data_IF_541592510051
#
_entry.id   IF_541592510051
#
_cell.length_a   1.000
_cell.length_b   1.000
_cell.length_c   1.000
_cell.angle_alpha   90.00
_cell.angle_beta   90.00
_cell.angle_gamma   90.00
#
_symmetry.space_group_name_H-M   'P 1'
#
loop_
_entity.id
_entity.type
_entity.pdbx_description
1 polymer ?
#
# COMPACT_ATOMS: atom_id res chain seq x y z
N UNK A 1 -0.38 26.30 29.55
CA UNK A 1 -0.58 24.99 28.78
C UNK A 1 -1.74 24.70 27.89
N UNK A 2 -2.62 24.28 28.41
CA UNK A 2 -3.91 23.85 28.12
C UNK A 2 -4.18 24.48 26.67
N UNK A 3 -4.38 25.75 26.29
CA UNK A 3 -4.25 26.57 25.33
C UNK A 3 -3.80 26.28 24.03
N UNK A 4 -2.28 25.93 24.52
CA UNK A 4 -1.12 25.78 23.33
C UNK A 4 -1.11 24.07 23.15
N UNK A 5 -1.69 23.18 23.89
CA UNK A 5 -1.90 21.61 23.78
C UNK A 5 -3.46 21.70 23.19
N UNK A 6 -4.25 22.30 23.00
CA UNK A 6 -5.97 22.46 22.30
C UNK A 6 -5.13 22.92 20.82
N UNK A 7 -4.85 24.12 20.75
CA UNK A 7 -4.10 24.30 19.27
C UNK A 7 -3.45 23.13 18.72
N UNK A 8 -2.37 22.57 19.20
CA UNK A 8 -1.56 21.68 18.65
C UNK A 8 -2.67 20.36 18.05
N UNK A 9 -3.26 20.32 18.86
CA UNK A 9 -4.01 19.07 18.93
C UNK A 9 -5.03 19.42 17.24
N UNK A 10 -5.72 20.39 17.87
CA UNK A 10 -6.82 20.80 16.65
C UNK A 10 -5.78 21.29 15.19
N UNK A 11 -4.92 21.78 14.90
CA UNK A 11 -4.25 21.60 14.05
C UNK A 11 -3.78 20.51 13.22
N UNK A 12 -3.22 19.31 14.54
CA UNK A 12 -2.76 17.94 13.80
C UNK A 12 -4.07 17.22 13.70
N UNK A 13 -5.17 17.49 13.84
CA UNK A 13 -6.18 16.69 13.50
C UNK A 13 -6.83 17.23 12.27
N UNK A 14 -6.72 18.54 11.90
CA UNK A 14 -7.20 19.37 11.35
C UNK A 14 -6.42 19.07 9.71
N UNK A 15 -4.86 18.92 10.05
CA UNK A 15 -4.01 18.66 9.02
C UNK A 15 -4.10 17.00 8.97
N UNK A 16 -4.14 16.26 9.45
CA UNK A 16 -4.28 14.41 8.97
C UNK A 16 -5.87 14.48 8.50
N UNK A 17 -6.73 15.00 9.19
CA UNK A 17 -8.01 14.94 7.59
C UNK A 17 -7.79 15.59 6.41
N UNK A 18 -7.75 16.68 6.13
CA UNK A 18 -6.96 17.13 4.96
C UNK A 18 -5.94 16.09 4.25
N UNK A 19 -5.19 15.32 4.60
CA UNK A 19 -4.77 14.27 3.87
C UNK A 19 -5.37 13.46 3.86
N UNK A 20 -6.06 13.05 4.97
CA UNK A 20 -7.06 11.63 4.17
C UNK A 20 -8.17 11.84 3.40
N UNK A 21 -8.58 13.13 3.27
CA UNK A 21 -9.22 13.61 2.00
C UNK A 21 -8.55 13.89 0.77
N UNK A 22 -7.60 14.31 0.72
CA UNK A 22 -6.90 14.36 -0.68
C UNK A 22 -6.23 12.46 -1.39
N UNK A 23 -5.72 12.33 -0.16
CA UNK A 23 -5.16 10.98 -0.93
C UNK A 23 -6.47 10.10 -0.83
N UNK A 24 -7.65 10.09 -0.46
CA UNK A 24 -8.70 9.04 -0.84
C UNK A 24 -9.31 9.65 -2.05
N UNK A 25 -9.79 10.68 -2.15
CA UNK A 25 -10.01 11.54 -3.33
C UNK A 25 -9.28 10.96 -4.71
N UNK A 26 -7.65 11.02 -4.57
CA UNK A 26 -6.74 11.18 -5.68
C UNK A 26 -7.12 9.21 -5.77
N UNK A 27 -6.51 8.80 -4.83
CA UNK A 27 -6.85 7.43 -5.25
C UNK A 27 -8.19 6.75 -5.60
N UNK A 28 -8.97 7.39 -5.67
CA UNK A 28 -10.57 6.63 -6.06
C UNK A 28 -10.50 7.62 -7.28
N UNK A 29 -9.91 8.35 -7.90
CA UNK A 29 -9.85 8.70 -9.01
C UNK A 29 -9.31 7.90 -10.24
N UNK A 30 -7.91 7.41 -9.60
CA UNK A 30 -7.44 6.20 -10.30
C UNK A 30 -7.48 5.38 -10.37
N UNK A 31 -8.15 4.41 -9.30
CA UNK A 31 -8.87 3.25 -9.33
C UNK A 31 -9.95 3.40 -10.35
N UNK A 32 -10.94 4.74 -10.30
CA UNK A 32 -12.20 4.53 -11.38
C UNK A 32 -11.65 4.85 -13.03
N UNK A 33 -10.58 5.40 -13.16
CA UNK A 33 -10.38 5.38 -14.08
C UNK A 33 -9.01 4.46 -14.75
N UNK A 34 -8.40 3.98 -14.04
CA UNK A 34 -7.30 3.16 -14.15
C UNK A 34 -7.09 1.51 -14.44
N UNK A 35 -8.55 1.24 -13.66
CA UNK A 35 -9.13 -0.16 -12.82
C UNK A 35 -10.76 -0.05 -13.79
N UNK A 36 -11.59 0.42 -13.09
CA UNK A 36 -13.00 0.53 -13.00
C UNK A 36 -13.34 0.79 -14.59
N UNK A 37 -12.96 1.42 -14.91
CA UNK A 37 -13.53 2.05 -16.33
C UNK A 37 -13.20 0.56 -17.76
N UNK A 38 -11.94 1.12 -17.76
CA UNK A 38 -11.17 -0.13 -18.65
C UNK A 38 -12.19 -1.58 -18.17
N UNK A 39 -12.20 -1.96 -17.61
CA UNK A 39 -12.68 -3.35 -16.73
C UNK A 39 -14.20 -3.08 -17.50
N UNK A 40 -15.07 -2.48 -17.15
CA UNK A 40 -16.35 -2.21 -17.87
C UNK A 40 -16.82 -1.80 -18.81
N UNK A 41 -15.53 -1.23 -19.64
CA UNK A 41 -15.36 -1.15 -21.06
C UNK A 41 -15.13 -2.45 -21.48
N UNK A 42 -13.70 -2.83 -21.51
CA UNK A 42 -13.72 -5.01 -21.71
C UNK A 42 -14.91 -5.68 -21.39
N UNK A 43 -15.68 -6.05 -20.50
CA UNK A 43 -15.92 -6.40 -20.34
C UNK A 43 -18.05 -6.04 -20.72
N UNK A 44 -18.11 -4.99 -20.77
CA UNK A 44 -19.71 -4.36 -21.33
C UNK A 44 -19.50 -3.70 -22.48
N UNK A 45 -18.50 -3.08 -23.31
CA UNK A 45 -18.46 -2.31 -24.30
C UNK A 45 -19.22 -2.46 -25.19
N UNK A 46 -19.68 -3.62 -25.55
CA UNK A 46 -20.96 -3.48 -26.42
C UNK A 46 -22.23 -3.30 -26.28
N UNK A 47 -22.44 -3.37 -24.89
CA UNK A 47 -24.16 -3.13 -24.73
C UNK A 47 -23.97 -1.53 -24.30
N UNK A 48 -22.36 -0.95 -23.27
CA UNK A 48 -22.94 0.31 -23.36
C UNK A 48 -22.73 1.70 -24.20
N UNK A 49 -22.12 0.84 -25.25
CA UNK A 49 -22.06 1.85 -26.39
C UNK A 49 -23.65 2.05 -26.97
N UNK A 50 -24.52 1.31 -26.48
CA UNK A 50 -26.49 1.39 -26.91
C UNK A 50 -27.06 2.35 -26.50
N UNK A 51 -26.22 2.40 -24.82
CA UNK A 51 -27.31 3.20 -23.84
C UNK A 51 -26.64 4.14 -23.58
N UNK A 52 -26.68 5.59 -23.93
CA UNK A 52 -26.32 6.82 -23.77
C UNK A 52 -27.21 7.46 -22.36
N UNK A 53 -26.58 6.24 -21.18
CA UNK A 53 -26.88 6.70 -20.14
C UNK A 53 -26.42 7.49 -19.49
N UNK A 54 -26.46 8.19 -18.20
CA UNK A 54 -25.96 9.41 -17.54
C UNK A 54 -24.25 8.92 -17.16
N UNK A 55 -23.46 8.49 -17.72
CA UNK A 55 -21.89 8.14 -17.28
C UNK A 55 -21.31 8.81 -15.96
N UNK A 56 -21.71 10.17 -15.91
CA UNK A 56 -21.58 10.91 -15.12
C UNK A 56 -21.92 10.30 -14.02
N UNK A 57 -22.76 9.56 -13.57
CA UNK A 57 -23.50 9.43 -12.25
C UNK A 57 -22.97 8.07 -11.64
N UNK A 58 -22.45 7.26 -13.02
CA UNK A 58 -22.04 6.13 -12.96
C UNK A 58 -20.94 6.16 -12.47
N UNK A 59 -19.48 7.46 -12.76
CA UNK A 59 -18.27 7.39 -12.68
C UNK A 59 -18.56 8.17 -11.26
N UNK A 60 -19.74 8.85 -10.68
CA UNK A 60 -19.70 8.98 -9.78
C UNK A 60 -19.66 8.35 -8.74
N UNK A 61 -20.61 7.24 -8.65
CA UNK A 61 -20.97 6.29 -7.56
C UNK A 61 -19.67 5.73 -7.54
N UNK A 62 -18.88 4.96 -8.28
CA UNK A 62 -17.36 3.90 -8.39
C UNK A 62 -16.35 5.17 -7.81
N UNK A 63 -16.62 6.12 -7.78
CA UNK A 63 -15.91 6.75 -6.97
C UNK A 63 -15.91 7.07 -5.25
N UNK A 64 -16.88 6.79 -5.54
CA UNK A 64 -17.70 7.14 -4.15
C UNK A 64 -17.22 5.49 -3.31
N UNK A 65 -17.80 4.78 -3.86
CA UNK A 65 -17.81 3.31 -3.43
C UNK A 65 -16.68 2.98 -3.12
N UNK A 66 -15.44 3.26 -3.91
CA UNK A 66 -13.94 3.50 -3.74
C UNK A 66 -13.67 4.24 -2.28
N UNK A 67 -13.74 5.13 -1.81
CA UNK A 67 -13.80 6.57 -1.13
C UNK A 67 -14.35 4.86 0.51
N UNK A 68 -15.39 4.73 0.37
CA UNK A 68 -16.09 4.24 1.12
C UNK A 68 -15.41 2.46 1.85
N UNK A 69 -14.62 2.05 0.70
CA UNK A 69 -14.17 0.25 0.68
C UNK A 69 -12.54 1.63 1.12
N UNK A 70 -12.01 2.32 0.78
CA UNK A 70 -10.73 2.57 1.53
C UNK A 70 -11.07 3.14 2.38
N UNK A 71 -11.29 3.72 3.13
CA UNK A 71 -11.82 3.96 5.04
C UNK A 71 -12.16 2.61 5.06
N UNK A 72 -13.28 2.11 4.59
CA UNK A 72 -13.05 1.33 6.05
C UNK A 72 -11.83 -0.29 5.84
N UNK A 73 -11.12 -0.32 4.68
CA UNK A 73 -9.90 -0.87 4.93
C UNK A 73 -9.27 -0.30 5.90
N UNK A 74 -8.58 1.28 5.61
CA UNK A 74 -8.14 1.93 6.69
C UNK A 74 -8.35 1.51 7.80
N UNK A 75 -9.32 1.45 8.33
CA UNK A 75 -10.33 0.99 9.97
C UNK A 75 -9.62 0.09 10.22
N UNK A 76 -10.29 -1.23 9.32
CA UNK A 76 -9.77 -2.57 9.31
C UNK A 76 -8.21 -2.76 9.77
N UNK A 77 -7.16 -2.35 9.04
CA UNK A 77 -5.72 -2.33 8.85
C UNK A 77 -5.67 -1.61 10.69
N UNK A 78 -6.02 -0.48 11.07
CA UNK A 78 -5.63 0.46 12.35
C UNK A 78 -6.11 -0.65 13.07
N UNK A 79 -7.20 -1.43 13.03
CA UNK A 79 -7.93 -2.39 14.08
C UNK A 79 -7.06 -3.18 14.20
N UNK A 80 -6.31 -3.88 13.31
CA UNK A 80 -5.44 -5.09 13.22
C UNK A 80 -4.23 -5.02 13.68
N UNK A 81 -3.87 -3.69 13.70
CA UNK A 81 -2.36 -2.85 14.00
C UNK A 81 -2.41 -2.26 15.43
N UNK A 82 -3.36 -1.74 15.58
CA UNK A 82 -3.64 -1.19 17.34
C UNK A 82 -2.90 -1.84 18.19
N UNK A 83 -2.92 -2.87 18.83
CA UNK A 83 -2.01 -3.69 19.91
C UNK A 83 -0.76 -4.30 19.64
N UNK A 84 -0.09 -3.50 18.31
CA UNK A 84 0.93 -4.38 18.04
C UNK A 84 2.53 -3.31 17.48
N UNK A 85 1.45 -2.13 17.13
CA UNK A 85 2.80 -0.92 16.93
C UNK A 85 2.10 0.49 17.01
N UNK A 86 3.38 0.66 17.07
CA UNK A 86 3.20 2.75 17.45
C UNK A 86 2.76 3.21 15.78
N UNK A 87 1.96 4.07 15.87
CA UNK A 87 1.97 5.39 14.93
C UNK A 87 2.95 5.54 14.25
N UNK A 88 3.88 6.04 14.84
CA UNK A 88 5.08 5.78 13.99
C UNK A 88 5.73 5.17 12.65
N UNK A 89 5.42 3.69 13.23
CA UNK A 89 5.77 2.65 12.71
C UNK A 89 4.74 2.09 11.29
N UNK A 90 3.69 2.31 11.47
CA UNK A 90 2.95 2.37 10.82
C UNK A 90 2.93 3.38 9.48
N UNK A 91 3.50 4.87 9.85
CA UNK A 91 3.68 5.39 8.74
C UNK A 91 5.17 5.22 7.93
N UNK A 92 6.00 4.93 8.95
CA UNK A 92 7.58 4.12 8.21
C UNK A 92 7.29 2.81 7.30
N UNK A 93 6.32 2.25 7.42
CA UNK A 93 5.59 0.91 6.98
C UNK A 93 4.80 1.18 5.68
N UNK A 94 4.38 2.41 5.53
CA UNK A 94 3.85 2.37 4.13
C UNK A 94 4.53 3.60 3.57
N UNK A 95 5.38 4.54 3.70
CA UNK A 95 6.87 4.40 2.93
C UNK A 95 7.56 3.63 2.68
N UNK A 96 7.55 2.70 3.07
CA UNK A 96 8.44 1.57 2.69
C UNK A 96 7.80 0.93 1.26
N UNK A 97 6.62 0.76 1.28
CA UNK A 97 5.45 0.50 0.40
C UNK A 97 5.63 1.35 -1.04
N UNK A 98 5.39 2.84 -0.46
CA UNK A 98 5.92 3.77 -1.50
C UNK A 98 6.98 3.91 -2.49
N UNK A 99 8.03 3.25 -1.75
CA UNK A 99 9.24 3.51 -2.20
C UNK A 99 9.85 2.00 -3.25
N UNK A 100 8.60 0.90 -2.92
CA UNK A 100 8.62 0.10 -4.22
C UNK A 100 8.68 0.90 -5.47
N UNK A 101 7.94 1.78 -5.69
CA UNK A 101 8.07 2.50 -7.12
C UNK A 101 9.12 3.25 -7.64
N UNK A 102 9.92 3.58 -6.56
CA UNK A 102 11.34 3.89 -6.80
C UNK A 102 12.29 3.54 -7.53
N UNK A 103 12.41 1.88 -8.01
CA UNK A 103 13.13 1.07 -8.72
C UNK A 103 12.98 1.41 -10.33
N UNK A 104 11.17 1.20 -9.85
CA UNK A 104 10.59 1.22 -11.85
C UNK A 104 10.99 2.47 -12.11
N UNK A 105 10.70 3.76 -11.46
CA UNK A 105 10.83 4.90 -12.29
C UNK A 105 12.45 5.62 -12.05
N UNK A 106 13.42 4.91 -11.28
CA UNK A 106 15.03 5.25 -11.79
C UNK A 106 15.49 4.69 -12.81
N UNK A 107 15.24 3.29 -12.93
CA UNK A 107 15.69 2.71 -13.96
C UNK A 107 14.99 3.04 -15.61
N UNK A 108 13.69 2.90 -15.34
CA UNK A 108 12.71 3.55 -16.35
C UNK A 108 13.55 4.83 -16.98
N UNK A 109 13.63 5.76 -16.20
CA UNK A 109 14.21 6.87 -16.44
C UNK A 109 15.54 6.80 -17.33
N UNK A 110 16.54 6.14 -16.86
CA UNK A 110 18.06 5.86 -16.81
C UNK A 110 18.34 4.93 -17.81
N UNK A 111 18.00 3.53 -17.68
CA UNK A 111 18.18 2.68 -18.82
C UNK A 111 17.07 2.38 -19.87
N UNK A 112 17.76 2.56 -21.25
CA UNK A 112 16.77 2.41 -22.27
C UNK A 112 16.16 0.95 -22.59
N UNK A 113 16.82 -0.39 -21.91
CA UNK A 113 16.27 -1.54 -22.05
C UNK A 113 15.26 -1.81 -21.05
N UNK A 114 14.85 -1.32 -20.44
CA UNK A 114 13.63 -1.16 -19.30
C UNK A 114 12.45 -1.10 -19.99
N UNK A 115 11.57 -2.42 -19.70
CA UNK A 115 10.31 -2.77 -20.04
C UNK A 115 9.19 -2.21 -19.42
N UNK A 116 7.98 -2.52 -19.61
CA UNK A 116 6.59 -2.42 -18.66
C UNK A 116 6.71 -3.72 -18.02
N UNK A 117 6.65 -5.20 -18.64
CA UNK A 117 6.53 -6.04 -18.14
C UNK A 117 7.72 -6.23 -16.62
N UNK A 118 9.07 -5.92 -17.11
CA UNK A 118 10.24 -5.89 -15.91
C UNK A 118 9.39 -5.28 -14.70
N UNK A 119 9.36 -3.69 -15.27
CA UNK A 119 8.83 -2.87 -13.71
C UNK A 119 7.57 -3.52 -13.35
N UNK A 120 6.86 -4.33 -13.82
CA UNK A 120 5.74 -4.84 -13.24
C UNK A 120 5.66 -5.83 -11.94
N UNK A 121 6.60 -6.86 -13.21
CA UNK A 121 7.44 -7.92 -12.58
C UNK A 121 8.08 -7.72 -11.20
N UNK A 122 9.39 -6.46 -11.54
CA UNK A 122 9.76 -6.22 -10.21
C UNK A 122 9.19 -5.27 -9.16
N UNK A 123 8.05 -4.71 -9.38
CA UNK A 123 7.31 -4.15 -8.08
C UNK A 123 6.51 -5.18 -8.09
N UNK A 124 5.66 -6.10 -8.39
CA UNK A 124 4.89 -6.93 -8.08
C UNK A 124 5.95 -7.76 -7.04
N UNK A 125 6.69 -8.23 -7.49
CA UNK A 125 7.84 -9.10 -6.27
C UNK A 125 8.51 -8.11 -5.44
N UNK A 126 8.94 -7.39 -5.25
CA UNK A 126 9.45 -6.28 -4.37
C UNK A 126 7.56 -6.23 -3.48
N UNK A 127 6.87 -5.83 -3.60
CA UNK A 127 5.55 -6.02 -2.80
C UNK A 127 5.26 -7.07 -2.08
N UNK A 128 5.47 -8.05 -2.76
CA UNK A 128 5.15 -9.80 -2.06
C UNK A 128 6.52 -9.83 -0.85
N UNK A 129 7.80 -9.45 -1.22
CA UNK A 129 8.72 -9.57 -0.48
C UNK A 129 8.22 -8.09 0.76
N UNK A 130 7.97 -7.32 0.66
CA UNK A 130 7.18 -6.26 1.56
C UNK A 130 6.06 -6.38 2.32
N UNK A 131 5.44 -7.28 1.72
CA UNK A 131 4.08 -7.88 2.55
C UNK A 131 4.70 -8.87 3.45
N UNK A 132 5.65 -9.98 3.40
CA UNK A 132 5.65 -10.77 4.05
C UNK A 132 6.75 -10.12 5.11
N UNK A 133 7.70 -9.23 4.91
CA UNK A 133 8.41 -9.14 5.50
C UNK A 133 8.63 -7.72 6.75
N UNK A 134 7.19 -6.85 6.15
CA UNK A 134 7.21 -6.11 7.09
C UNK A 134 5.31 -6.39 7.57
N UNK A 135 4.23 -6.07 6.35
CA UNK A 135 3.07 -5.98 6.74
C UNK A 135 2.85 -7.23 7.73
N UNK A 136 3.25 -8.33 7.47
CA UNK A 136 2.45 -9.52 8.38
C UNK A 136 2.85 -9.79 9.48
N UNK A 137 4.56 -9.22 9.77
CA UNK A 137 4.53 -8.84 10.75
C UNK A 137 3.66 -8.38 12.11
N UNK A 138 3.54 -7.37 11.20
CA UNK A 138 2.87 -6.06 12.05
C UNK A 138 1.42 -6.57 12.32
N UNK A 139 0.66 -7.39 11.78
CA UNK A 139 -0.49 -8.07 11.43
C UNK A 139 -0.84 -9.05 11.99
N UNK A 140 0.23 -10.12 12.47
CA UNK A 140 -0.06 -11.20 13.29
C UNK A 140 0.51 -11.21 14.70
N UNK A 141 1.57 -10.14 15.00
CA UNK A 141 2.06 -9.93 15.93
C UNK A 141 3.97 -10.68 15.86
N UNK A 142 5.17 -10.13 16.41
CA UNK A 142 5.98 -11.23 16.33
C UNK A 142 6.14 -12.45 17.12
N UNK A 143 5.41 -12.55 17.99
CA UNK A 143 5.47 -13.50 18.77
C UNK A 143 4.54 -15.14 18.01
N UNK A 144 3.99 -14.85 16.94
CA UNK A 144 3.17 -15.60 16.12
C UNK A 144 4.03 -17.01 15.24
N UNK A 145 3.96 -18.04 16.05
CA UNK A 145 5.04 -19.35 15.34
C UNK A 145 5.63 -19.43 13.73
N UNK A 146 4.72 -18.77 12.71
CA UNK A 146 5.08 -18.58 11.34
C UNK A 146 5.86 -17.31 11.10
N UNK A 147 6.02 -16.28 12.07
CA UNK A 147 6.96 -15.21 11.81
C UNK A 147 8.15 -15.71 12.76
N UNK A 148 8.64 -16.30 13.65
CA UNK A 148 9.58 -16.99 14.52
C UNK A 148 10.12 -17.95 13.98
N UNK A 149 9.54 -19.20 13.62
CA UNK A 149 9.81 -20.62 12.60
C UNK A 149 10.38 -20.41 11.57
N UNK A 150 9.75 -19.10 10.32
CA UNK A 150 9.81 -19.13 9.21
C UNK A 150 8.91 -19.90 8.42
N UNK A 151 8.45 -19.75 7.18
CA UNK A 151 7.80 -20.89 6.34
C UNK A 151 8.30 -22.23 6.24
N UNK A 152 7.27 -23.03 6.08
CA UNK A 152 7.74 -24.40 6.61
C UNK A 152 9.08 -24.61 7.80
N UNK A 153 9.04 -23.55 8.59
CA UNK A 153 10.00 -24.36 9.87
C UNK A 153 11.66 -23.79 8.90
N UNK A 154 11.77 -23.14 8.26
CA UNK A 154 13.27 -23.35 7.26
C UNK A 154 13.72 -21.74 8.03
N UNK A 155 14.53 -21.69 9.28
CA UNK A 155 15.24 -20.24 9.80
C UNK A 155 15.81 -19.08 8.74
N UNK A 156 16.34 -19.78 7.47
CA UNK A 156 16.69 -18.50 6.52
C UNK A 156 15.12 -18.10 5.93
N UNK A 157 14.60 -18.06 6.14
CA UNK A 157 13.02 -18.05 5.64
C UNK A 157 12.56 -17.54 6.56
N UNK A 158 13.13 -16.55 7.81
CA UNK A 158 11.96 -15.80 8.85
C UNK A 158 11.64 -14.50 8.16
N UNK A 159 10.56 -14.25 8.49
CA UNK A 159 10.09 -12.62 7.77
C UNK A 159 11.33 -11.62 8.30
N UNK A 160 11.54 -11.67 9.32
CA UNK A 160 12.29 -10.83 10.33
C UNK A 160 14.01 -10.83 9.95
N UNK A 161 14.79 -11.79 9.22
CA UNK A 161 16.35 -12.29 9.65
C UNK A 161 15.94 -13.05 8.14
N UNK A 162 15.46 -13.32 7.10
CA UNK A 162 15.70 -13.81 5.76
C UNK A 162 17.21 -13.61 5.16
N UNK A 163 17.76 -14.77 5.57
CA UNK A 163 19.24 -15.54 5.02
C UNK A 163 20.08 -14.93 5.93
N UNK A 164 19.71 -14.93 7.66
CA UNK A 164 20.41 -14.29 8.62
C UNK A 164 20.82 -13.33 8.50
N UNK A 165 20.55 -12.05 7.96
CA UNK A 165 20.90 -10.90 7.96
C UNK A 165 20.03 -10.24 9.19
N UNK A 166 20.98 -9.89 10.45
CA UNK A 166 20.17 -9.45 11.41
C UNK A 166 20.55 -7.42 10.94
N UNK A 167 19.43 -6.90 11.13
CA UNK A 167 19.46 -6.00 10.88
C UNK A 167 18.11 -5.22 11.77
N UNK A 168 17.88 -4.23 11.65
CA UNK A 168 16.20 -3.40 12.34
C UNK A 168 15.28 -4.08 11.36
N UNK A 169 13.95 -4.41 11.89
CA UNK A 169 12.95 -5.31 10.86
C UNK A 169 12.55 -4.05 9.66
N UNK A 170 12.95 -3.12 9.99
CA UNK A 170 12.33 -2.09 9.15
C UNK A 170 13.17 -2.12 8.08
N UNK A 171 14.51 -1.74 8.56
CA UNK A 171 15.66 -1.77 7.26
C UNK A 171 15.90 -3.13 6.74
N UNK A 172 15.82 -4.17 7.05
CA UNK A 172 15.70 -5.37 6.91
C UNK A 172 14.64 -5.48 5.83
N UNK A 173 13.86 -5.60 6.01
CA UNK A 173 12.75 -5.31 5.00
C UNK A 173 12.45 -4.52 3.95
N UNK A 174 12.92 -3.64 4.35
CA UNK A 174 12.91 -2.30 2.98
C UNK A 174 14.42 -2.81 2.20
N UNK A 175 15.32 -3.39 2.28
CA UNK A 175 16.44 -3.68 1.28
C UNK A 175 16.50 -4.82 0.75
N UNK A 176 15.74 -6.31 1.26
CA UNK A 176 15.51 -6.84 0.40
C UNK A 176 13.96 -7.02 -0.35
N UNK A 177 12.89 -6.27 0.40
CA UNK A 177 11.90 -5.65 -1.15
C UNK A 177 12.13 -4.82 -1.89
N UNK A 178 13.39 -4.24 -1.67
CA UNK A 178 13.93 -3.05 -2.86
C UNK A 178 14.88 -3.83 -3.83
N UNK A 179 15.88 -5.04 -3.13
CA UNK A 179 17.05 -5.80 -3.60
C UNK A 179 15.97 -6.44 -4.62
N UNK A 180 14.78 -7.25 -4.25
CA UNK A 180 14.29 -8.13 -5.18
C UNK A 180 13.49 -7.26 -6.24
N UNK A 181 12.97 -6.00 -6.12
CA UNK A 181 12.47 -5.22 -7.28
C UNK A 181 13.57 -4.82 -8.27
N UNK A 182 14.52 -4.47 -8.40
CA UNK A 182 15.71 -4.09 -8.95
C UNK A 182 16.10 -5.19 -10.45
#
# INVERSE_FOLDING_TARGET
QGFLAFLTFTGGLSAATAMVIVASVALAIMISNDLVIPLLLWRFGGRLRRDSGDWTRVILNIRRVSIFIMLIAAFAYYRAAADSTQLAAIGLLSFAAVAQFAPALVIGLFWRGANARGALLGMGAGFVVWTYTLLLPTLLGGEHAFISNGIFGIDALRPQSLFGLEAAPLDHGVFWSLTVNV
#
